data_IF_733962605451
#
_entry.id   IF_733962605451
#
_cell.length_a   1.000
_cell.length_b   1.000
_cell.length_c   1.000
_cell.angle_alpha   90.00
_cell.angle_beta   90.00
_cell.angle_gamma   90.00
#
_symmetry.space_group_name_H-M   'P 1'
#
loop_
_entity.id
_entity.type
_entity.pdbx_description
1 polymer ?
#
# COMPACT_ATOMS: atom_id res chain seq x y z
N UNK A 1 -11.16 1.94 23.00
CA UNK A 1 -11.43 0.79 22.15
C UNK A 1 -12.27 1.01 20.94
N UNK A 2 -11.46 0.61 19.72
CA UNK A 2 -12.54 0.25 18.26
C UNK A 2 -13.52 -0.44 18.53
N UNK A 3 -14.93 0.16 18.13
CA UNK A 3 -16.14 -0.48 18.63
C UNK A 3 -16.50 -1.49 17.92
N UNK A 4 -15.75 -2.03 17.07
CA UNK A 4 -15.52 -3.23 16.18
C UNK A 4 -13.98 -3.68 15.62
N UNK A 5 -13.26 -4.23 15.85
CA UNK A 5 -11.92 -4.35 15.29
C UNK A 5 -12.21 -5.11 13.93
N UNK A 6 -13.22 -6.14 13.99
CA UNK A 6 -13.30 -6.15 12.28
C UNK A 6 -13.59 -5.30 10.92
N UNK A 7 -13.99 -4.21 11.33
CA UNK A 7 -14.63 -3.08 10.17
C UNK A 7 -13.15 -2.09 10.56
N UNK A 8 -12.30 -2.16 11.75
CA UNK A 8 -11.16 -1.31 11.49
C UNK A 8 -10.33 -2.37 10.68
N UNK A 9 -9.86 -3.34 10.39
CA UNK A 9 -9.32 -4.28 9.60
C UNK A 9 -9.77 -4.13 8.38
N UNK A 10 -10.96 -4.17 7.91
CA UNK A 10 -11.43 -4.19 6.71
C UNK A 10 -10.94 -2.49 5.90
N UNK A 11 -11.06 -1.90 6.74
CA UNK A 11 -10.72 -0.30 6.04
C UNK A 11 -9.67 0.12 5.99
N UNK A 12 -8.60 -0.80 6.87
CA UNK A 12 -7.06 -0.55 6.51
C UNK A 12 -6.74 -1.43 5.70
N UNK A 13 -7.18 -2.46 5.08
CA UNK A 13 -7.51 -3.14 3.94
C UNK A 13 -7.45 -2.65 2.58
N UNK A 14 -8.15 -2.31 2.65
CA UNK A 14 -8.65 -0.79 1.48
C UNK A 14 -8.18 0.31 1.38
N UNK A 15 -7.48 0.87 2.40
CA UNK A 15 -6.75 2.31 2.75
C UNK A 15 -4.90 1.24 1.72
N UNK A 16 -4.90 0.38 2.13
CA UNK A 16 -3.50 -0.50 1.59
C UNK A 16 -3.83 -0.51 0.40
N UNK A 17 -5.08 -0.73 -0.16
CA UNK A 17 -4.83 -1.36 -1.47
C UNK A 17 -4.72 0.24 -2.47
N UNK A 18 -5.32 1.31 -1.59
CA UNK A 18 -5.15 2.90 -2.33
C UNK A 18 -4.07 3.11 -2.36
N UNK A 19 -3.02 3.13 -1.45
CA UNK A 19 -1.63 3.61 -1.25
C UNK A 19 -0.75 2.78 -2.34
N UNK A 20 -1.10 1.19 -2.21
CA UNK A 20 -0.19 0.48 -3.14
C UNK A 20 -0.89 0.81 -4.74
N UNK A 21 -1.50 1.08 -5.24
CA UNK A 21 -1.98 1.91 -6.59
C UNK A 21 -1.61 3.54 -6.55
N UNK A 22 -1.61 4.05 -5.77
CA UNK A 22 -0.94 5.09 -5.90
C UNK A 22 0.67 5.66 -5.89
N UNK A 23 1.24 4.42 -4.92
CA UNK A 23 2.54 4.42 -5.22
C UNK A 23 3.27 3.62 -6.59
N UNK A 24 1.87 2.82 -7.06
CA UNK A 24 2.91 2.53 -8.55
C UNK A 24 2.70 2.98 -9.68
N UNK A 25 1.16 4.10 -9.23
CA UNK A 25 0.86 5.07 -10.18
C UNK A 25 2.57 6.21 -10.18
N UNK A 26 3.18 6.30 -9.48
CA UNK A 26 4.22 7.41 -8.56
C UNK A 26 5.49 7.07 -9.30
N UNK A 27 5.10 5.76 -9.06
CA UNK A 27 6.68 4.60 -9.50
C UNK A 27 7.02 4.83 -10.33
N UNK A 28 5.87 4.61 -11.60
CA UNK A 28 5.95 4.21 -12.64
C UNK A 28 6.23 5.37 -13.34
N UNK A 29 5.81 6.95 -12.88
CA UNK A 29 5.92 8.08 -13.51
C UNK A 29 7.02 8.80 -13.37
N UNK A 30 7.52 8.29 -11.80
CA UNK A 30 9.28 9.00 -11.45
C UNK A 30 10.22 8.30 -12.39
N UNK A 31 9.92 6.78 -12.60
CA UNK A 31 10.25 6.08 -13.64
C UNK A 31 10.85 6.70 -15.32
N UNK A 32 9.97 6.96 -16.06
CA UNK A 32 9.76 8.22 -16.66
C UNK A 32 10.43 9.35 -17.06
N UNK A 33 10.66 9.84 -15.83
CA UNK A 33 11.50 11.35 -15.55
C UNK A 33 12.94 10.97 -14.82
N UNK A 34 13.14 9.45 -15.28
CA UNK A 34 14.42 9.38 -14.87
C UNK A 34 14.74 9.30 -13.36
N UNK A 35 14.01 9.47 -12.49
CA UNK A 35 14.06 10.12 -10.94
C UNK A 35 14.10 8.38 -10.44
N UNK A 36 15.17 7.34 -10.64
CA UNK A 36 15.41 6.10 -10.25
C UNK A 36 15.37 6.12 -8.99
N UNK A 37 15.82 6.76 -7.71
CA UNK A 37 15.43 6.96 -6.38
C UNK A 37 14.05 6.92 -6.22
N UNK A 38 13.21 7.92 -6.80
CA UNK A 38 11.76 7.66 -5.98
C UNK A 38 11.68 6.80 -6.61
N UNK A 39 11.30 6.03 -7.70
CA UNK A 39 10.79 5.12 -8.27
C UNK A 39 10.92 3.59 -7.51
N UNK A 40 12.69 4.01 -7.29
CA UNK A 40 12.97 2.69 -6.33
C UNK A 40 11.99 2.71 -4.82
N UNK A 41 12.31 3.61 -4.21
CA UNK A 41 10.68 3.82 -2.68
C UNK A 41 9.59 3.21 -2.99
N UNK A 42 9.07 3.76 -4.11
CA UNK A 42 7.32 3.85 -4.47
C UNK A 42 7.37 2.41 -4.61
N UNK A 43 8.23 1.46 -5.54
CA UNK A 43 7.84 0.35 -5.59
C UNK A 43 8.31 -0.49 -4.11
N UNK A 44 9.16 -0.20 -3.51
CA UNK A 44 8.95 -0.80 -1.79
C UNK A 44 8.22 -0.36 -1.26
N UNK A 45 7.21 0.97 -1.51
CA UNK A 45 5.49 1.31 -1.19
C UNK A 45 4.95 0.36 -0.96
N UNK A 46 4.84 0.09 -2.66
CA UNK A 46 3.86 -1.05 -3.23
C UNK A 46 4.08 -2.25 -2.68
N UNK A 47 5.49 -2.95 -2.20
CA UNK A 47 5.25 -4.13 -2.07
C UNK A 47 4.94 -4.37 -0.79
N UNK A 48 5.41 -3.23 0.34
CA UNK A 48 5.20 -3.38 1.53
C UNK A 48 3.36 -2.75 1.85
N UNK A 49 3.40 -2.52 1.09
CA UNK A 49 1.22 -2.15 1.20
C UNK A 49 0.47 -3.70 0.95
N UNK A 50 1.31 -4.51 -0.48
CA UNK A 50 1.00 -5.90 -0.41
C UNK A 50 1.03 -6.50 0.89
N UNK A 51 2.19 -6.73 1.73
CA UNK A 51 2.74 -7.12 3.19
C UNK A 51 1.32 -7.08 3.96
N UNK A 52 1.16 -5.70 4.19
CA UNK A 52 0.49 -5.39 5.08
C UNK A 52 -0.96 -5.83 4.84
N UNK A 53 -1.23 -6.07 3.55
CA UNK A 53 -2.82 -6.62 3.18
C UNK A 53 -2.92 -7.69 3.58
N UNK A 54 -2.20 -8.76 3.36
CA UNK A 54 -2.19 -10.27 3.46
C UNK A 54 -2.02 -10.24 4.85
N UNK A 55 -0.95 -9.67 5.99
CA UNK A 55 -1.46 -9.59 7.08
C UNK A 55 -2.37 -9.26 7.87
N UNK A 56 -2.95 -7.92 7.49
CA UNK A 56 -4.53 -7.87 8.11
C UNK A 56 -5.22 -9.22 7.06
N UNK A 57 -5.60 -9.37 6.29
CA UNK A 57 -6.48 -10.22 5.66
C UNK A 57 -6.39 -11.82 6.50
N UNK A 58 -5.64 -11.92 7.03
CA UNK A 58 -4.69 -13.39 7.68
C UNK A 58 -5.61 -12.89 9.76
N UNK A 59 -6.26 -11.88 9.99
CA UNK A 59 -6.26 -11.33 10.87
C UNK A 59 -7.98 -11.27 11.09
N UNK A 60 -8.88 -11.44 9.94
CA UNK A 60 -10.33 -10.88 10.50
C UNK A 60 -10.74 -12.37 10.13
#
# INVERSE_FOLDING_TARGET
MPKDPKKLLLILMIVAVFIALTALAVGIFALSLKQYIIAAAMFIVAAWQVVNFFKWKKLI
#
